data_IF_456913845945
#
_entry.id   IF_456913845945
#
_cell.length_a   1.000
_cell.length_b   1.000
_cell.length_c   1.000
_cell.angle_alpha   90.00
_cell.angle_beta   90.00
_cell.angle_gamma   90.00
#
_symmetry.space_group_name_H-M   'P 1'
#
loop_
_entity.id
_entity.type
_entity.pdbx_description
1 polymer ?
#
# COMPACT_ATOMS: atom_id res chain seq x y z
N UNK A 1 13.53 -15.62 -39.03
CA UNK A 1 13.04 -13.69 -38.45
C UNK A 1 13.46 -13.92 -36.76
N UNK A 2 13.38 -15.26 -36.15
CA UNK A 2 13.24 -15.45 -34.97
C UNK A 2 14.83 -14.90 -33.92
N UNK A 3 16.07 -15.52 -34.93
CA UNK A 3 17.14 -15.47 -34.54
C UNK A 3 17.39 -13.93 -34.41
N UNK A 4 17.28 -12.95 -35.05
CA UNK A 4 17.42 -11.95 -35.71
C UNK A 4 16.58 -10.71 -34.03
N UNK A 5 15.73 -11.45 -33.74
CA UNK A 5 14.67 -10.92 -32.93
C UNK A 5 15.09 -10.91 -31.42
N UNK A 6 15.79 -12.10 -31.19
CA UNK A 6 16.49 -12.72 -30.08
C UNK A 6 18.05 -11.07 -29.69
N UNK A 7 18.56 -11.32 -30.57
CA UNK A 7 19.86 -10.47 -30.93
C UNK A 7 19.28 -8.75 -30.86
N UNK A 8 18.48 -8.80 -30.99
CA UNK A 8 17.83 -7.01 -30.99
C UNK A 8 17.03 -7.10 -29.09
N UNK A 9 17.66 -8.16 -28.56
CA UNK A 9 16.92 -7.94 -27.51
C UNK A 9 15.51 -7.72 -26.58
N UNK A 10 14.59 -8.04 -28.17
CA UNK A 10 12.94 -7.81 -28.44
C UNK A 10 12.16 -9.07 -27.30
N UNK A 11 12.64 -10.50 -27.76
CA UNK A 11 12.10 -11.30 -27.05
C UNK A 11 12.54 -11.14 -25.09
N UNK A 12 13.69 -10.81 -24.94
CA UNK A 12 14.19 -10.83 -23.56
C UNK A 12 12.85 -9.70 -22.90
N UNK A 13 12.78 -8.86 -23.98
CA UNK A 13 11.87 -7.32 -23.13
C UNK A 13 10.78 -7.61 -22.81
N UNK A 14 9.59 -8.53 -24.27
CA UNK A 14 8.55 -9.37 -23.74
C UNK A 14 8.07 -9.84 -22.42
N UNK A 15 9.32 -10.93 -22.23
CA UNK A 15 9.20 -11.87 -21.58
C UNK A 15 9.31 -11.21 -19.90
N UNK A 16 9.79 -10.05 -20.11
CA UNK A 16 9.92 -9.39 -18.85
C UNK A 16 9.00 -8.72 -19.30
N UNK A 17 8.26 -7.89 -19.88
CA UNK A 17 6.99 -7.07 -19.29
C UNK A 17 5.80 -8.03 -19.13
N UNK A 18 6.16 -9.56 -19.46
CA UNK A 18 4.97 -10.32 -19.17
C UNK A 18 5.18 -11.24 -17.54
N UNK A 19 6.13 -10.57 -17.48
CA UNK A 19 6.78 -11.14 -15.28
C UNK A 19 6.22 -9.93 -15.17
N UNK A 20 6.10 -8.50 -15.47
CA UNK A 20 6.00 -7.16 -14.66
C UNK A 20 4.42 -7.64 -14.71
N UNK A 21 3.35 -7.85 -15.48
CA UNK A 21 2.32 -7.79 -15.77
C UNK A 21 1.72 -8.60 -14.69
N UNK A 22 2.07 -10.26 -14.60
CA UNK A 22 2.29 -10.86 -13.30
C UNK A 22 2.17 -10.91 -11.92
N UNK A 23 3.34 -10.11 -12.03
CA UNK A 23 3.41 -9.85 -11.09
C UNK A 23 2.78 -8.41 -10.50
N UNK A 24 2.27 -7.51 -11.13
CA UNK A 24 1.01 -6.36 -11.34
C UNK A 24 -0.28 -7.28 -10.39
N UNK A 25 -0.76 -8.21 -11.36
CA UNK A 25 -1.61 -9.04 -11.40
C UNK A 25 -2.17 -9.88 -9.76
N UNK A 26 -1.07 -10.37 -9.42
CA UNK A 26 -0.67 -10.61 -8.32
C UNK A 26 -0.50 -9.77 -6.82
N UNK A 27 -0.07 -8.58 -6.99
CA UNK A 27 0.29 -7.62 -6.46
C UNK A 27 -1.13 -6.90 -5.91
N UNK A 28 -1.63 -6.48 -7.39
CA UNK A 28 -3.66 -6.14 -7.62
C UNK A 28 -4.41 -7.15 -6.15
N UNK A 29 -4.14 -8.53 -6.43
CA UNK A 29 -5.06 -9.45 -6.25
C UNK A 29 -4.34 -9.30 -4.47
N UNK A 30 -3.31 -9.23 -4.00
CA UNK A 30 -2.78 -9.37 -2.42
C UNK A 30 -2.95 -7.67 -2.01
N UNK A 31 -2.98 -6.48 -2.81
CA UNK A 31 -4.06 -5.27 -2.22
C UNK A 31 -5.46 -5.55 -1.99
N UNK A 32 -5.66 -6.29 -3.07
CA UNK A 32 -7.30 -6.47 -2.73
C UNK A 32 -7.80 -7.70 -1.48
N UNK A 33 -6.71 -8.61 -1.32
CA UNK A 33 -7.05 -9.18 0.37
C UNK A 33 -6.79 -8.40 1.16
N UNK A 34 -5.62 -7.79 1.34
CA UNK A 34 -5.35 -6.83 2.75
C UNK A 34 -6.32 -5.76 2.57
N UNK A 35 -6.98 -5.20 1.89
CA UNK A 35 -8.32 -4.10 1.84
C UNK A 35 -9.44 -5.01 2.10
N UNK A 36 -9.83 -6.52 1.99
CA UNK A 36 -10.95 -6.84 2.44
C UNK A 36 -10.83 -7.27 3.91
N UNK A 37 -9.31 -7.57 4.37
CA UNK A 37 -8.66 -7.96 6.07
C UNK A 37 -8.88 -6.62 6.74
N UNK A 38 -9.19 -5.69 6.04
CA UNK A 38 -8.82 -4.61 6.83
C UNK A 38 -10.84 -3.98 6.81
N UNK A 39 -11.74 -4.53 6.02
CA UNK A 39 -13.02 -4.40 5.96
C UNK A 39 -13.76 -5.49 6.76
N UNK A 40 -13.04 -6.15 7.24
CA UNK A 40 -13.51 -7.38 8.22
C UNK A 40 -13.68 -6.81 9.87
N UNK A 41 -13.41 -5.79 9.87
CA UNK A 41 -14.00 -5.59 11.72
C UNK A 41 -15.40 -5.16 11.66
N UNK A 42 -15.71 -4.37 10.53
CA UNK A 42 -17.40 -3.97 10.17
C UNK A 42 -18.18 -5.40 10.03
N UNK A 43 -17.60 -6.16 9.25
CA UNK A 43 -18.34 -7.33 8.84
C UNK A 43 -18.20 -7.97 10.18
N UNK A 44 -17.40 -8.79 10.66
CA UNK A 44 -17.35 -9.11 11.99
C UNK A 44 -19.06 -8.61 12.68
N UNK A 45 -18.33 -7.52 13.18
CA UNK A 45 -19.11 -6.78 14.58
C UNK A 45 -20.70 -6.84 14.17
N UNK A 46 -21.38 -6.82 12.64
CA UNK A 46 -22.30 -6.53 12.43
C UNK A 46 -22.89 -8.14 12.42
N UNK A 47 -22.30 -8.61 11.77
CA UNK A 47 -22.30 -10.13 11.73
C UNK A 47 -22.87 -11.48 13.21
N UNK A 48 -21.65 -10.73 13.99
CA UNK A 48 -21.96 -11.29 15.59
C UNK A 48 -23.23 -11.08 16.34
N UNK A 49 -23.56 -9.65 16.15
CA UNK A 49 -24.84 -9.33 16.88
C UNK A 49 -26.07 -9.88 16.02
N UNK A 50 -25.97 -9.77 14.60
CA UNK A 50 -27.25 -10.44 14.33
C UNK A 50 -27.33 -12.53 14.14
N UNK A 51 -26.14 -13.10 14.91
CA UNK A 51 -26.03 -14.57 14.74
C UNK A 51 -26.79 -14.04 16.56
N UNK A 52 -26.66 -13.41 17.65
CA UNK A 52 -27.01 -13.40 18.80
C UNK A 52 -28.49 -12.94 19.38
N UNK A 53 -29.06 -12.80 17.93
CA UNK A 53 -30.45 -12.16 17.74
C UNK A 53 -30.70 -10.46 18.39
N UNK A 54 -29.81 -10.26 18.23
CA UNK A 54 -29.98 -8.35 18.35
C UNK A 54 -30.48 -7.79 16.77
N UNK A 55 -31.03 -7.15 17.60
CA UNK A 55 -31.31 -5.74 16.48
C UNK A 55 -30.05 -4.89 15.81
N UNK A 56 -30.00 -4.34 14.77
CA UNK A 56 -28.76 -4.25 14.08
C UNK A 56 -28.36 -3.22 14.99
N UNK A 57 -27.15 -3.38 15.53
CA UNK A 57 -26.78 -2.19 16.30
C UNK A 57 -26.40 -0.81 15.31
N UNK A 58 -26.81 0.48 15.99
CA UNK A 58 -26.35 1.60 15.38
C UNK A 58 -25.06 1.69 14.71
N UNK A 59 -24.09 1.89 13.79
CA UNK A 59 -23.07 2.05 13.35
C UNK A 59 -22.01 2.49 14.35
N UNK A 60 -20.72 2.02 14.99
CA UNK A 60 -20.32 2.15 15.69
C UNK A 60 -18.95 1.87 15.26
N UNK A 61 -17.33 2.93 15.19
CA UNK A 61 -16.67 2.37 14.48
C UNK A 61 -15.91 0.65 14.71
N UNK A 62 -15.20 0.01 14.43
CA UNK A 62 -14.23 -1.17 14.82
C UNK A 62 -13.42 -1.06 15.96
N UNK A 63 -12.50 -2.39 15.88
CA UNK A 63 -11.32 -2.00 16.63
C UNK A 63 -10.54 -1.31 15.96
N UNK A 64 -10.25 -2.22 14.80
CA UNK A 64 -9.26 -1.77 13.93
C UNK A 64 -9.32 -0.48 13.12
N UNK A 65 -10.08 0.52 13.48
CA UNK A 65 -9.89 1.69 13.30
C UNK A 65 -9.23 2.59 14.04
N UNK A 66 -8.50 1.66 14.96
CA UNK A 66 -7.70 2.32 15.33
C UNK A 66 -6.86 2.02 14.80
N UNK A 67 -6.41 2.69 13.87
CA UNK A 67 -5.28 3.25 12.63
C UNK A 67 -3.40 2.94 13.31
N UNK A 68 -3.84 2.36 14.68
CA UNK A 68 -1.92 2.08 15.31
C UNK A 68 -1.29 0.62 14.47
N UNK A 69 -2.07 -0.33 14.83
CA UNK A 69 -1.45 -1.17 14.75
C UNK A 69 -0.95 -1.10 12.91
N UNK A 70 -1.80 -1.18 11.58
CA UNK A 70 -1.71 -1.73 10.58
C UNK A 70 -0.52 -0.50 10.19
N UNK A 71 -0.11 0.90 11.37
CA UNK A 71 0.77 2.05 10.28
C UNK A 71 1.83 1.29 11.06
N UNK A 72 1.95 0.94 12.79
CA UNK A 72 2.91 0.26 13.00
C UNK A 72 3.90 -0.79 12.03
N UNK A 73 3.07 -1.95 11.35
CA UNK A 73 3.38 -2.88 10.74
C UNK A 73 3.86 -2.26 9.36
N UNK A 74 3.29 -1.32 8.61
CA UNK A 74 3.69 -0.34 7.96
C UNK A 74 5.00 0.33 8.38
N UNK A 75 4.90 0.91 8.99
CA UNK A 75 6.49 1.38 9.67
C UNK A 75 7.48 0.53 9.81
N UNK A 76 7.55 -0.52 10.71
CA UNK A 76 7.98 -1.92 10.82
C UNK A 76 9.18 -2.05 9.21
N UNK A 77 7.57 -2.71 8.13
CA UNK A 77 8.02 -2.87 7.06
C UNK A 77 8.94 -2.11 6.24
N UNK A 78 8.92 -0.73 6.46
CA UNK A 78 9.60 0.41 5.51
C UNK A 78 11.00 0.65 5.97
N UNK A 79 11.43 0.15 7.81
CA UNK A 79 12.27 0.66 8.48
C UNK A 79 13.02 -0.46 7.86
N UNK A 80 12.84 -2.10 8.12
CA UNK A 80 12.79 -3.43 7.30
C UNK A 80 13.72 -2.88 6.09
N UNK A 81 12.91 -2.69 5.20
CA UNK A 81 13.16 -2.58 3.96
C UNK A 81 14.56 -1.45 3.42
N UNK A 82 14.90 -0.42 4.47
CA UNK A 82 15.67 0.41 4.73
C UNK A 82 16.85 -0.25 4.83
N UNK A 83 16.93 -0.86 6.21
CA UNK A 83 18.04 -1.25 7.02
C UNK A 83 18.49 -2.84 6.60
N UNK A 84 17.75 -3.48 5.42
CA UNK A 84 18.12 -4.84 5.06
C UNK A 84 18.19 -4.50 3.61
N UNK A 85 17.92 -3.37 3.04
CA UNK A 85 17.67 -3.23 1.54
C UNK A 85 16.73 -3.91 0.91
N UNK A 86 15.97 -4.25 1.53
CA UNK A 86 14.89 -5.62 0.82
C UNK A 86 13.55 -5.07 0.06
N UNK A 87 13.65 -5.20 -1.12
CA UNK A 87 12.46 -4.79 -1.90
C UNK A 87 11.23 -5.22 -1.43
N UNK A 88 11.14 -6.47 -0.64
CA UNK A 88 9.84 -7.75 -0.59
C UNK A 88 9.23 -6.78 0.37
N UNK A 89 10.12 -6.42 1.72
CA UNK A 89 9.93 -5.27 2.89
C UNK A 89 8.90 -3.76 2.04
N UNK A 90 10.02 -3.69 1.62
CA UNK A 90 9.27 -1.53 0.99
C UNK A 90 7.91 -2.08 -0.05
N UNK A 91 7.56 -3.24 -0.44
CA UNK A 91 6.30 -3.86 -1.27
C UNK A 91 5.14 -4.04 -0.39
N UNK A 92 5.95 -4.92 0.91
CA UNK A 92 4.28 -5.11 1.47
C UNK A 92 4.27 -3.65 2.55
N UNK A 93 5.11 -2.81 2.88
CA UNK A 93 4.83 -1.20 3.32
C UNK A 93 4.12 -0.99 2.72
N UNK A 94 4.15 -1.03 1.57
CA UNK A 94 4.05 0.28 0.35
C UNK A 94 2.16 -0.12 0.12
N UNK A 95 1.97 -1.87 -0.04
CA UNK A 95 0.49 -2.43 -0.50
C UNK A 95 -0.14 -1.80 1.07
N UNK A 96 0.59 -1.78 2.00
CA UNK A 96 0.14 -1.69 3.97
C UNK A 96 -0.88 -0.40 3.79
N UNK A 97 0.40 0.23 3.49
CA UNK A 97 -0.21 1.96 3.73
C UNK A 97 -1.31 2.78 2.70
N UNK A 98 -1.11 2.00 1.41
CA UNK A 98 -2.67 2.32 0.58
C UNK A 98 -3.83 1.66 0.75
N UNK A 99 -3.49 0.58 1.53
CA UNK A 99 -4.93 0.10 1.74
C UNK A 99 -5.45 0.76 3.10
N UNK A 100 -4.48 1.25 4.01
CA UNK A 100 -5.22 1.64 5.17
C UNK A 100 -5.73 3.15 4.75
N UNK A 101 -4.97 4.27 4.10
CA UNK A 101 -4.89 5.13 4.10
C UNK A 101 -6.34 5.31 2.95
N UNK A 102 -6.31 4.44 1.72
CA UNK A 102 -7.58 4.69 0.88
C UNK A 102 -8.83 3.91 1.53
N UNK A 103 -8.72 3.09 2.52
CA UNK A 103 -10.42 2.98 3.52
C UNK A 103 -10.01 4.10 4.49
N UNK A 104 -9.31 4.33 5.25
CA UNK A 104 -9.62 5.81 5.93
C UNK A 104 -10.29 6.75 5.24
N UNK A 105 -9.90 7.40 3.52
CA UNK A 105 -10.50 8.25 2.96
C UNK A 105 -12.06 7.78 2.59
N UNK A 106 -12.11 6.20 2.52
CA UNK A 106 -13.37 5.97 2.38
C UNK A 106 -14.41 6.03 3.35
N UNK A 107 -13.74 5.73 4.50
CA UNK A 107 -14.65 5.76 5.47
C UNK A 107 -14.85 7.36 6.26
N UNK A 108 -14.11 8.34 5.45
CA UNK A 108 -14.36 9.63 5.56
C UNK A 108 -16.11 10.26 5.05
N UNK A 109 -15.72 9.79 4.16
CA UNK A 109 -16.74 10.11 3.13
C UNK A 109 -18.24 10.09 3.94
N UNK A 110 -18.49 8.75 4.62
CA UNK A 110 -19.50 8.21 4.96
C UNK A 110 -19.82 9.13 7.06
N UNK A 111 -18.47 9.02 7.55
CA UNK A 111 -18.31 9.41 8.60
C UNK A 111 -16.64 10.25 9.34
N UNK A 112 -16.57 11.01 8.49
CA UNK A 112 -15.21 11.96 8.62
C UNK A 112 -13.91 11.08 9.15
N UNK A 113 -12.88 11.61 8.77
CA UNK A 113 -11.91 10.75 9.54
C UNK A 113 -11.66 10.76 10.64
N UNK A 114 -10.93 9.21 11.09
CA UNK A 114 -10.43 8.86 11.76
C UNK A 114 -9.32 8.79 12.18
N UNK A 115 -8.40 9.54 12.70
CA UNK A 115 -6.98 9.43 12.99
C UNK A 115 -6.90 9.15 14.53
N UNK A 116 -6.85 8.05 14.90
CA UNK A 116 -6.50 8.34 16.32
C UNK A 116 -5.03 8.21 16.83
N UNK A 117 -4.56 9.08 17.73
CA UNK A 117 -5.46 10.12 18.47
C UNK A 117 -5.81 11.38 18.32
N UNK A 118 -5.32 12.04 16.90
CA UNK A 118 -5.63 13.48 16.58
C UNK A 118 -7.20 13.53 16.42
N UNK A 119 -7.98 12.87 16.58
CA UNK A 119 -9.66 12.79 16.81
C UNK A 119 -10.38 12.92 15.37
N UNK A 120 -11.58 13.16 15.48
CA UNK A 120 -12.62 13.11 14.15
C UNK A 120 -12.78 14.29 13.62
N UNK A 121 -12.44 14.07 11.95
CA UNK A 121 -12.86 15.34 11.35
C UNK A 121 -14.28 14.95 10.88
N UNK A 122 -15.07 16.52 10.37
CA UNK A 122 -16.29 16.71 9.75
C UNK A 122 -16.23 15.14 8.75
N UNK A 123 -17.38 14.73 7.90
CA UNK A 123 -17.70 14.14 6.89
C UNK A 123 -16.96 14.79 5.56
N UNK A 124 -15.92 14.32 4.83
CA UNK A 124 -15.26 14.88 3.56
C UNK A 124 -16.32 15.48 2.50
N UNK A 125 -15.89 16.73 2.39
CA UNK A 125 -16.82 17.06 0.97
C UNK A 125 -16.43 16.40 -0.10
N UNK A 126 -17.10 15.97 -1.02
CA UNK A 126 -17.21 15.22 -2.15
C UNK A 126 -16.27 15.15 -3.39
N UNK A 127 -15.91 16.58 -3.49
CA UNK A 127 -14.70 17.21 -4.26
C UNK A 127 -13.37 16.85 -3.57
N UNK A 128 -13.28 17.04 -2.60
CA UNK A 128 -11.85 16.65 -1.48
C UNK A 128 -11.92 15.10 -1.32
N UNK A 129 -12.52 14.23 -1.46
CA UNK A 129 -12.07 12.80 -1.45
C UNK A 129 -12.22 12.63 -3.03
N UNK A 130 -12.48 12.81 -4.53
CA UNK A 130 -12.19 12.88 -5.39
C UNK A 130 -10.79 13.42 -5.24
N UNK A 131 -10.30 14.25 -4.74
CA UNK A 131 -9.13 15.08 -5.16
C UNK A 131 -8.07 14.33 -4.51
N UNK A 132 -8.02 13.97 -3.28
CA UNK A 132 -7.00 12.83 -2.19
C UNK A 132 -6.98 11.48 -2.53
N UNK A 133 -8.38 10.81 -3.21
CA UNK A 133 -8.12 8.99 -3.91
C UNK A 133 -7.32 9.44 -5.35
N UNK A 134 -7.32 10.63 -6.02
CA UNK A 134 -6.73 10.62 -7.20
C UNK A 134 -5.20 11.07 -7.21
N UNK A 135 -4.60 11.64 -6.08
CA UNK A 135 -3.31 12.02 -5.65
C UNK A 135 -2.72 10.96 -4.80
N UNK A 136 -3.52 10.05 -4.06
CA UNK A 136 -2.96 9.34 -3.34
C UNK A 136 -1.91 8.44 -4.03
N UNK A 137 -2.08 7.96 -5.02
CA UNK A 137 -1.18 7.01 -6.02
C UNK A 137 0.19 7.46 -6.30
N UNK A 138 -0.10 9.05 -6.33
CA UNK A 138 1.31 9.95 -6.82
C UNK A 138 2.12 10.32 -5.66
N UNK A 139 1.27 10.32 -4.69
CA UNK A 139 1.97 10.81 -2.69
C UNK A 139 2.94 9.37 -2.69
N UNK A 140 2.26 8.20 -2.78
CA UNK A 140 2.75 7.19 -2.50
C UNK A 140 4.14 6.96 -3.24
N UNK A 141 3.96 6.87 -4.83
CA UNK A 141 5.04 6.76 -5.55
C UNK A 141 5.78 7.77 -5.13
N UNK A 142 5.62 9.20 -4.81
CA UNK A 142 6.52 9.66 -4.47
C UNK A 142 7.66 9.53 -2.85
N UNK A 143 6.82 8.64 -2.37
CA UNK A 143 7.36 8.23 -0.56
C UNK A 143 8.14 6.97 -1.73
N UNK A 144 7.53 6.37 -2.08
CA UNK A 144 8.94 5.12 -2.46
C UNK A 144 9.88 5.30 -3.38
N UNK A 145 9.78 6.20 -4.24
CA UNK A 145 10.98 7.08 -5.01
C UNK A 145 12.12 6.92 -4.12
N UNK A 146 11.84 8.29 -2.96
CA UNK A 146 12.16 8.52 -1.45
C UNK A 146 12.98 7.50 -0.97
N UNK A 147 12.12 6.50 -0.58
CA UNK A 147 13.01 5.38 -0.35
C UNK A 147 13.92 4.50 -1.07
N UNK A 148 13.63 4.05 -1.93
CA UNK A 148 14.41 3.36 -3.16
C UNK A 148 15.65 4.36 -3.05
N UNK A 149 15.98 5.71 -3.39
CA UNK A 149 17.17 6.47 -3.34
C UNK A 149 18.01 6.19 -2.01
N UNK A 150 17.78 6.16 -0.84
CA UNK A 150 18.12 5.38 0.38
C UNK A 150 18.14 4.19 0.50
N UNK A 151 17.56 3.20 -0.20
CA UNK A 151 17.98 1.72 -0.65
C UNK A 151 19.23 1.56 -1.74
N UNK A 152 19.52 2.49 -2.93
CA UNK A 152 20.55 2.17 -3.65
C UNK A 152 21.61 2.46 -2.93
N UNK A 153 22.57 1.39 -3.04
CA UNK A 153 24.04 1.74 -2.48
C UNK A 153 24.69 2.90 -3.02
N UNK A 154 25.11 3.61 -2.00
CA UNK A 154 26.72 4.89 -2.40
C UNK A 154 27.28 3.81 -3.26
N UNK A 155 27.41 4.16 -4.69
CA UNK A 155 28.06 3.35 -5.60
C UNK A 155 29.46 4.41 -4.73
N UNK A 156 30.57 4.10 -3.92
CA UNK A 156 31.48 4.85 -3.90
C UNK A 156 32.23 4.97 -4.97
N UNK A 157 32.32 6.36 -5.10
CA UNK A 157 33.22 6.97 -5.95
C UNK A 157 35.05 6.66 -5.68
N UNK A 158 34.96 4.96 -5.49
CA UNK A 158 36.37 4.50 -5.02
C UNK A 158 36.88 3.85 -6.05
N UNK A 159 36.31 3.56 -7.11
CA UNK A 159 36.94 2.35 -7.82
C UNK A 159 38.03 3.43 -9.01
N UNK A 160 38.27 5.06 -9.05
CA UNK A 160 39.20 5.62 -10.04
C UNK A 160 40.76 5.32 -9.31
N UNK A 161 41.14 4.37 -8.47
CA UNK A 161 42.34 4.37 -7.83
C UNK A 161 43.20 3.26 -8.08
N UNK A 162 42.95 2.14 -9.23
CA UNK A 162 43.38 1.10 -9.49
C UNK A 162 43.14 0.75 -11.04
N UNK A 163 43.81 1.75 -11.64
CA UNK A 163 44.50 1.83 -12.93
C UNK A 163 45.42 2.28 -13.30
N UNK A 164 46.71 1.64 -12.98
CA UNK A 164 47.76 2.24 -13.08
C UNK A 164 48.74 0.54 -12.95
#
# INVERSE_FOLDING_TARGET
MSYLLSCLGFEHSWSQQRIAQINSIFSLGVAFMVSCIVDLDHVFKDIFHMIIGGQRVPWKRGFLHFSLPPLIFTLVMYISAVVSHSMWCLKLGTLSVVCIISHHIRDGMNHGLWLQPLGMSPQLPWWVYICITQFLPLGISAIVSVLLLKMKPSVSLSSERYIV
#
